data_IF_193165410902
#
_entry.id   IF_193165410902
#
_cell.length_a   1.000
_cell.length_b   1.000
_cell.length_c   1.000
_cell.angle_alpha   90.00
_cell.angle_beta   90.00
_cell.angle_gamma   90.00
#
_symmetry.space_group_name_H-M   'P 1'
#
loop_
_entity.id
_entity.type
_entity.pdbx_description
1 polymer ?
#
# COMPACT_ATOMS: atom_id res chain seq x y z
N UNK A 1 51.14 -62.39 11.96
CA UNK A 1 51.26 -60.92 11.25
C UNK A 1 50.10 -61.07 10.41
N UNK A 2 49.49 -61.61 10.17
CA UNK A 2 47.97 -61.53 9.12
C UNK A 2 47.02 -60.43 9.30
N UNK A 3 46.66 -60.82 10.51
CA UNK A 3 45.63 -59.36 10.94
C UNK A 3 45.79 -58.24 10.70
N UNK A 4 47.57 -57.62 11.40
CA UNK A 4 47.01 -56.15 11.10
C UNK A 4 47.52 -55.66 9.92
N UNK A 5 47.56 -56.45 8.53
CA UNK A 5 47.52 -56.05 6.98
C UNK A 5 45.72 -56.76 6.29
N UNK A 6 45.25 -56.69 7.28
CA UNK A 6 43.53 -56.99 7.04
C UNK A 6 42.85 -55.70 7.64
N UNK A 7 43.22 -54.73 8.80
CA UNK A 7 43.03 -53.92 9.35
C UNK A 7 42.91 -52.83 8.13
N UNK A 8 44.36 -52.92 8.32
CA UNK A 8 44.94 -51.71 7.16
C UNK A 8 43.80 -51.70 6.04
N UNK A 9 43.78 -52.40 5.32
CA UNK A 9 43.03 -52.55 4.08
C UNK A 9 41.72 -52.15 4.35
N UNK A 10 40.80 -52.75 5.40
CA UNK A 10 39.35 -51.92 5.59
C UNK A 10 39.43 -50.38 5.88
N UNK A 11 40.60 -49.86 6.28
CA UNK A 11 40.76 -48.22 6.49
C UNK A 11 40.90 -47.62 5.88
N UNK A 12 41.70 -48.18 4.45
CA UNK A 12 42.16 -47.55 3.74
C UNK A 12 41.06 -47.28 2.40
N UNK A 13 40.08 -48.29 2.46
CA UNK A 13 38.90 -48.45 1.85
C UNK A 13 38.19 -47.43 2.41
N UNK A 14 37.63 -47.22 3.31
CA UNK A 14 36.84 -46.23 3.94
C UNK A 14 37.42 -45.09 3.69
N UNK A 15 38.80 -44.62 3.45
CA UNK A 15 39.43 -43.66 3.40
C UNK A 15 39.31 -43.18 1.88
N UNK A 16 38.95 -44.41 0.88
CA UNK A 16 39.07 -44.11 -0.25
C UNK A 16 37.50 -43.35 -0.93
N UNK A 17 36.64 -43.92 -0.34
CA UNK A 17 35.23 -43.82 -0.32
C UNK A 17 34.75 -42.32 0.17
N UNK A 18 35.31 -42.17 1.40
CA UNK A 18 35.62 -40.67 1.93
C UNK A 18 36.31 -39.36 0.93
N UNK A 19 37.15 -39.65 0.44
CA UNK A 19 37.85 -39.16 -0.77
C UNK A 19 36.67 -38.81 -1.95
N UNK A 20 35.94 -40.30 -2.87
CA UNK A 20 35.38 -40.17 -3.30
C UNK A 20 33.99 -39.09 -2.97
N UNK A 21 33.22 -38.92 -2.20
CA UNK A 21 32.21 -38.78 -1.75
C UNK A 21 32.61 -37.30 -1.16
N UNK A 22 33.57 -37.06 -0.87
CA UNK A 22 34.48 -35.56 -0.93
C UNK A 22 34.24 -34.89 -2.24
N UNK A 23 35.21 -35.71 -2.99
CA UNK A 23 35.42 -35.30 -4.93
C UNK A 23 33.90 -34.79 -5.25
N UNK A 24 32.78 -35.83 -5.41
CA UNK A 24 31.61 -35.52 -5.54
C UNK A 24 30.81 -34.11 -4.87
N UNK A 25 30.68 -34.26 -3.75
CA UNK A 25 30.36 -33.00 -2.74
C UNK A 25 31.42 -31.45 -3.27
N UNK A 26 32.36 -31.47 -4.05
CA UNK A 26 33.41 -30.41 -4.37
C UNK A 26 33.00 -30.35 -5.53
N UNK A 27 32.42 -31.52 -6.84
CA UNK A 27 31.78 -31.18 -8.48
C UNK A 27 30.52 -31.10 -7.64
N UNK A 28 29.69 -31.03 -7.29
CA UNK A 28 28.42 -30.38 -7.18
C UNK A 28 28.67 -29.12 -6.44
N UNK A 29 29.75 -28.67 -5.46
CA UNK A 29 29.43 -27.30 -5.30
C UNK A 29 30.31 -26.20 -6.25
N UNK A 30 30.83 -26.76 -7.05
CA UNK A 30 31.31 -26.31 -8.77
C UNK A 30 29.96 -25.62 -9.27
N UNK A 31 29.04 -26.79 -9.60
CA UNK A 31 27.81 -26.32 -10.01
C UNK A 31 26.30 -25.73 -9.65
N UNK A 32 26.99 -25.01 -8.24
CA UNK A 32 26.61 -23.34 -8.42
C UNK A 32 26.32 -22.85 -9.29
N UNK A 33 25.30 -22.88 -9.81
CA UNK A 33 24.85 -22.00 -11.32
C UNK A 33 25.36 -20.38 -10.61
N UNK A 34 26.52 -19.94 -10.73
CA UNK A 34 26.29 -18.54 -10.64
C UNK A 34 25.18 -17.78 -11.70
N UNK A 35 24.67 -16.97 -10.42
CA UNK A 35 23.39 -16.21 -11.18
C UNK A 35 24.23 -15.30 -12.10
N UNK A 36 24.76 -14.88 -13.11
CA UNK A 36 24.74 -14.09 -14.47
C UNK A 36 23.61 -12.59 -14.40
N UNK A 37 24.09 -11.91 -13.51
CA UNK A 37 23.34 -10.50 -13.44
C UNK A 37 23.04 -10.10 -14.88
N UNK A 38 21.70 -10.21 -15.34
CA UNK A 38 21.27 -9.46 -16.73
C UNK A 38 21.59 -8.03 -16.31
N UNK A 39 21.77 -7.27 -17.40
CA UNK A 39 21.85 -5.64 -17.68
C UNK A 39 20.03 -5.91 -17.59
N UNK A 40 19.45 -4.52 -16.78
CA UNK A 40 18.10 -3.87 -17.38
C UNK A 40 17.99 -3.84 -18.53
N UNK A 41 19.16 -3.11 -18.83
CA UNK A 41 19.40 -2.54 -20.45
C UNK A 41 18.98 -3.37 -21.51
N UNK A 42 19.97 -5.31 -21.58
CA UNK A 42 19.27 -6.15 -22.43
C UNK A 42 17.29 -6.67 -22.02
N UNK A 43 16.75 -6.37 -21.12
CA UNK A 43 15.58 -6.49 -20.65
C UNK A 43 14.70 -5.66 -21.15
N UNK A 44 15.47 -4.26 -21.56
CA UNK A 44 14.50 -3.45 -22.30
C UNK A 44 13.84 -3.40 -23.36
N UNK A 45 12.41 -4.16 -23.63
CA UNK A 45 11.64 -4.00 -25.03
C UNK A 45 10.67 -3.35 -24.03
N UNK A 46 10.66 -1.83 -23.12
CA UNK A 46 9.33 -1.54 -22.85
C UNK A 46 8.29 -1.37 -23.90
N UNK A 47 7.16 -2.67 -23.39
CA UNK A 47 6.22 -2.40 -24.34
C UNK A 47 5.64 -0.75 -23.79
N UNK A 48 5.30 -0.08 -24.51
CA UNK A 48 4.37 0.87 -24.51
C UNK A 48 3.10 -0.06 -24.43
N UNK A 49 2.36 -0.33 -23.94
CA UNK A 49 0.70 -0.28 -24.04
C UNK A 49 -0.22 0.64 -24.54
N UNK A 50 -0.53 0.58 -25.78
CA UNK A 50 -1.20 1.34 -26.41
C UNK A 50 -2.38 1.13 -25.73
N UNK A 51 -3.55 2.64 -25.51
CA UNK A 51 -4.90 2.55 -25.20
C UNK A 51 -5.64 1.66 -25.58
N UNK A 52 -6.79 1.08 -25.54
CA UNK A 52 -7.59 0.52 -25.84
C UNK A 52 -9.00 1.00 -26.72
N UNK A 53 -9.68 1.45 -27.44
CA UNK A 53 -10.89 1.77 -27.49
C UNK A 53 -12.19 0.94 -27.27
N UNK A 54 -12.98 1.30 -26.46
CA UNK A 54 -14.38 0.45 -26.40
C UNK A 54 -15.24 1.53 -26.71
N UNK A 55 -16.42 1.09 -26.96
CA UNK A 55 -17.91 2.02 -27.42
C UNK A 55 -19.09 1.24 -25.91
N UNK A 56 -19.33 2.62 -25.35
CA UNK A 56 -20.40 2.74 -24.45
C UNK A 56 -21.23 3.55 -25.45
N UNK A 57 -22.43 2.77 -25.89
CA UNK A 57 -23.46 3.68 -26.46
C UNK A 57 -22.97 3.86 -27.78
N UNK A 58 -23.34 5.36 -28.15
CA UNK A 58 -22.59 5.48 -29.36
C UNK A 58 -20.97 6.38 -28.92
N UNK A 59 -20.62 6.69 -28.21
CA UNK A 59 -19.19 7.27 -27.62
C UNK A 59 -18.07 6.04 -28.06
N UNK A 60 -17.15 6.52 -28.31
CA UNK A 60 -15.89 5.74 -28.15
C UNK A 60 -14.96 6.34 -26.56
N UNK A 61 -14.76 5.58 -25.83
CA UNK A 61 -13.85 5.74 -24.64
C UNK A 61 -12.77 5.05 -24.75
N UNK A 62 -11.48 5.64 -24.87
CA UNK A 62 -10.51 5.48 -25.18
C UNK A 62 -9.79 4.86 -23.37
N UNK A 63 -9.16 3.87 -23.27
CA UNK A 63 -8.85 3.36 -21.99
C UNK A 63 -7.34 2.50 -21.91
N UNK A 64 -6.65 4.13 -21.31
CA UNK A 64 -4.80 3.22 -21.02
C UNK A 64 -4.99 2.61 -20.33
N UNK A 65 -4.13 1.28 -20.26
CA UNK A 65 -3.47 0.23 -19.85
C UNK A 65 -2.83 0.36 -18.79
N UNK A 66 -1.94 1.11 -18.75
CA UNK A 66 -0.48 1.49 -17.43
C UNK A 66 -0.44 2.66 -17.39
N UNK A 67 -0.34 3.42 -16.07
CA UNK A 67 0.13 4.90 -15.49
C UNK A 67 1.49 4.43 -14.92
N UNK A 68 2.38 6.05 -15.26
CA UNK A 68 3.84 5.74 -14.61
C UNK A 68 3.49 5.84 -13.09
N UNK A 69 4.15 5.36 -12.46
CA UNK A 69 4.36 5.34 -10.70
C UNK A 69 3.96 6.80 -10.26
N UNK A 70 4.31 7.64 -10.72
CA UNK A 70 3.65 8.80 -9.97
C UNK A 70 2.32 9.16 -10.05
N UNK A 71 2.05 9.02 -10.83
CA UNK A 71 0.38 9.11 -11.68
C UNK A 71 -0.28 8.06 -10.91
N UNK A 72 0.12 6.78 -10.36
CA UNK A 72 -0.74 5.82 -9.64
C UNK A 72 -1.19 6.50 -8.25
N UNK A 73 0.23 7.41 -7.75
CA UNK A 73 0.67 7.61 -6.30
C UNK A 73 -0.70 8.65 -6.10
N UNK A 74 -0.71 9.70 -7.14
CA UNK A 74 -1.56 10.92 -7.08
C UNK A 74 -3.14 10.18 -7.08
N UNK A 75 -3.32 9.32 -8.03
CA UNK A 75 -4.79 8.70 -7.72
C UNK A 75 -5.23 8.05 -6.74
N UNK A 76 -3.90 7.45 -5.60
CA UNK A 76 -4.13 7.03 -4.56
C UNK A 76 -4.27 7.73 -2.97
N UNK A 77 -3.46 8.53 -3.76
CA UNK A 77 -3.71 10.04 -2.44
C UNK A 77 -5.01 10.97 -2.72
N UNK A 78 -5.37 11.18 -4.35
CA UNK A 78 -6.57 11.75 -4.21
C UNK A 78 -7.88 11.04 -4.11
N UNK A 79 -8.01 9.41 -3.98
CA UNK A 79 -8.88 8.70 -3.63
C UNK A 79 -9.36 9.03 -1.68
N UNK A 80 -8.12 8.97 -1.55
CA UNK A 80 -7.58 8.70 0.22
C UNK A 80 -8.22 10.28 1.01
N UNK A 81 -7.86 11.31 0.20
CA UNK A 81 -8.35 12.69 0.58
C UNK A 81 -9.70 12.75 0.47
N UNK A 82 -10.56 12.49 -0.78
CA UNK A 82 -11.55 12.77 -1.45
C UNK A 82 -12.65 11.63 0.09
N UNK A 83 -12.27 10.48 -0.22
CA UNK A 83 -13.13 9.99 0.92
C UNK A 83 -13.06 10.54 2.06
N UNK A 84 -12.49 11.17 2.60
CA UNK A 84 -11.87 11.30 3.84
C UNK A 84 -11.71 10.37 5.27
N UNK A 85 -11.58 10.67 6.23
CA UNK A 85 -11.92 9.87 7.88
C UNK A 85 -13.10 10.48 8.19
N UNK A 86 -13.55 9.73 8.86
CA UNK A 86 -14.90 9.91 9.94
C UNK A 86 -14.17 10.63 11.22
N UNK A 87 -15.45 11.07 11.79
CA UNK A 87 -15.24 12.06 13.17
C UNK A 87 -14.23 10.99 14.43
N UNK A 88 -14.09 9.51 14.66
CA UNK A 88 -13.14 8.42 14.91
C UNK A 88 -12.21 7.77 14.11
N UNK A 89 -11.45 8.99 13.09
CA UNK A 89 -10.40 8.69 12.28
C UNK A 89 -10.07 7.47 11.47
N UNK A 90 -11.42 6.59 11.43
CA UNK A 90 -11.60 5.48 10.49
C UNK A 90 -12.26 6.14 8.94
N UNK A 91 -11.41 5.10 8.18
CA UNK A 91 -12.20 5.30 6.65
C UNK A 91 -12.57 4.06 6.32
N UNK A 92 -14.44 4.90 5.38
CA UNK A 92 -15.19 4.26 5.00
C UNK A 92 -14.88 3.63 3.70
N UNK A 93 -15.13 2.01 3.97
CA UNK A 93 -14.52 1.20 2.72
C UNK A 93 -15.41 1.07 1.30
N UNK A 94 -16.74 1.71 1.49
CA UNK A 94 -17.47 2.26 1.16
C UNK A 94 -17.41 3.53 0.34
N UNK A 95 -16.92 4.27 1.08
CA UNK A 95 -16.75 5.85 0.38
C UNK A 95 -15.38 5.54 -0.81
N UNK A 96 -14.36 4.87 -0.28
CA UNK A 96 -12.88 4.22 -0.97
C UNK A 96 -13.71 3.72 -2.39
N UNK A 97 -14.45 2.99 -2.00
CA UNK A 97 -14.64 2.27 -3.23
C UNK A 97 -15.58 3.08 -4.54
N UNK A 98 -16.32 4.12 -4.22
CA UNK A 98 -16.90 5.29 -4.69
C UNK A 98 -15.78 6.20 -4.96
N UNK A 99 -15.12 6.49 -4.16
CA UNK A 99 -13.78 7.07 -4.95
C UNK A 99 -12.90 6.89 -5.74
N UNK A 100 -12.28 5.86 -5.44
CA UNK A 100 -11.28 4.71 -6.77
C UNK A 100 -12.19 4.29 -7.77
N UNK A 101 -13.50 4.23 -7.83
CA UNK A 101 -14.11 4.29 -9.00
C UNK A 101 -14.43 5.73 -9.89
N UNK A 102 -14.42 6.52 -9.07
CA UNK A 102 -14.45 7.79 -10.20
C UNK A 102 -13.26 8.03 -10.73
N UNK A 103 -12.36 8.25 -9.47
CA UNK A 103 -10.79 8.65 -10.12
C UNK A 103 -10.57 7.35 -10.99
N UNK A 104 -10.51 5.99 -11.17
CA UNK A 104 -10.00 4.93 -12.04
C UNK A 104 -10.42 5.57 -13.36
N UNK A 105 -12.09 6.02 -13.35
CA UNK A 105 -12.81 6.54 -14.41
C UNK A 105 -11.95 7.61 -15.44
N UNK A 106 -11.60 8.78 -14.25
CA UNK A 106 -11.21 9.90 -14.59
C UNK A 106 -9.62 9.72 -15.82
N UNK A 107 -8.68 8.77 -14.66
CA UNK A 107 -7.59 9.02 -15.19
C UNK A 107 -7.16 8.16 -16.33
N UNK A 108 -8.04 6.56 -16.65
CA UNK A 108 -7.69 6.01 -17.49
C UNK A 108 -8.30 6.06 -18.31
N UNK A 109 -9.63 6.71 -18.12
CA UNK A 109 -9.97 7.08 -19.34
C UNK A 109 -10.12 8.59 -20.05
N UNK A 110 -10.60 8.76 -20.99
CA UNK A 110 -11.25 10.16 -21.96
C UNK A 110 -12.56 10.63 -20.77
N UNK A 111 -13.21 10.07 -20.42
CA UNK A 111 -14.33 10.76 -19.34
C UNK A 111 -13.53 11.78 -18.89
N UNK A 112 -14.56 12.44 -19.07
CA UNK A 112 -14.48 13.79 -17.81
C UNK A 112 -15.79 13.82 -17.05
N UNK A 113 -15.79 14.98 -16.03
CA UNK A 113 -17.15 14.50 -14.69
C UNK A 113 -16.71 16.42 -14.90
N UNK A 114 -18.17 16.83 -14.98
CA UNK A 114 -18.52 18.11 -14.74
C UNK A 114 -17.96 18.23 -13.39
N UNK A 115 -17.70 19.89 -12.65
CA UNK A 115 -17.79 20.31 -11.13
C UNK A 115 -19.12 19.94 -10.35
N UNK A 116 -20.09 20.26 -11.03
CA UNK A 116 -21.61 19.66 -10.51
C UNK A 116 -21.79 18.31 -10.37
N UNK A 117 -21.03 17.01 -10.73
CA UNK A 117 -21.40 16.05 -10.97
C UNK A 117 -20.19 15.20 -9.52
N UNK A 118 -18.82 16.30 -9.51
CA UNK A 118 -17.93 15.85 -8.59
C UNK A 118 -18.81 16.26 -6.91
N UNK A 119 -19.60 17.41 -6.82
CA UNK A 119 -20.27 17.68 -5.49
C UNK A 119 -21.33 16.84 -4.81
N UNK A 120 -21.73 15.56 -5.61
CA UNK A 120 -22.46 14.79 -5.11
C UNK A 120 -21.73 13.47 -5.76
N UNK A 121 -20.84 12.64 -5.00
CA UNK A 121 -20.62 11.70 -5.55
C UNK A 121 -21.14 10.43 -5.49
N UNK A 122 -21.77 10.64 -4.39
CA UNK A 122 -22.71 8.99 -4.31
C UNK A 122 -23.36 8.61 -5.44
N UNK A 123 -24.50 9.87 -6.06
CA UNK A 123 -25.42 10.14 -7.13
C UNK A 123 -24.22 9.82 -8.61
N UNK A 124 -22.95 10.50 -8.77
CA UNK A 124 -22.13 10.39 -10.03
C UNK A 124 -21.56 8.40 -9.78
N UNK A 125 -21.58 8.01 -8.94
CA UNK A 125 -21.55 6.77 -8.25
C UNK A 125 -22.54 5.78 -9.24
N UNK A 126 -23.79 6.16 -8.68
CA UNK A 126 -25.06 5.52 -9.20
C UNK A 126 -25.29 5.29 -10.45
N UNK A 127 -25.32 6.91 -11.17
CA UNK A 127 -24.97 6.97 -12.48
C UNK A 127 -24.18 5.87 -13.25
N UNK A 128 -22.79 5.85 -12.76
CA UNK A 128 -21.64 4.64 -13.36
C UNK A 128 -22.06 3.53 -13.09
N UNK A 129 -22.86 3.00 -12.29
CA UNK A 129 -23.19 1.86 -11.67
C UNK A 129 -24.54 1.23 -13.09
N UNK A 130 -25.54 2.33 -12.49
CA UNK A 130 -26.72 1.43 -13.38
C UNK A 130 -26.50 1.91 -15.22
N UNK A 131 -25.35 2.72 -15.38
CA UNK A 131 -25.41 2.48 -16.78
C UNK A 131 -23.74 1.39 -17.63
N UNK A 132 -24.19 0.46 -16.52
CA UNK A 132 -22.64 -0.59 -16.82
C UNK A 132 -21.37 0.47 -16.82
N UNK A 133 -21.07 1.32 -16.73
CA UNK A 133 -19.63 2.28 -17.35
C UNK A 133 -18.58 1.35 -16.92
N UNK A 134 -18.90 1.33 -15.41
CA UNK A 134 -17.23 0.89 -14.75
C UNK A 134 -17.19 -0.42 -15.38
N UNK A 135 -18.09 -1.81 -14.91
CA UNK A 135 -18.20 -2.66 -15.48
C UNK A 135 -17.88 -3.35 -17.06
N UNK A 136 -17.84 -1.83 -17.88
CA UNK A 136 -17.42 -2.50 -19.47
C UNK A 136 -15.71 -1.66 -19.33
N UNK A 137 -15.63 -0.71 -18.94
CA UNK A 137 -14.13 -0.50 -18.90
C UNK A 137 -13.35 -0.98 -18.34
N UNK A 138 -13.46 -1.41 -16.71
CA UNK A 138 -12.47 -2.28 -15.92
C UNK A 138 -12.16 -3.60 -16.94
N UNK A 139 -12.52 -4.21 -17.30
CA UNK A 139 -11.65 -5.65 -18.16
C UNK A 139 -10.93 -4.57 -18.99
N UNK A 140 -11.08 -3.45 -19.44
CA UNK A 140 -9.93 -2.52 -20.68
C UNK A 140 -8.73 -2.81 -19.58
N UNK A 141 -8.69 -2.42 -18.52
CA UNK A 141 -7.67 -1.97 -17.38
C UNK A 141 -7.12 -3.10 -17.03
N UNK A 142 -5.52 -3.46 -17.11
CA UNK A 142 -4.97 -4.57 -16.41
C UNK A 142 -5.02 -4.99 -15.27
N UNK A 143 -5.64 -6.11 -14.71
CA UNK A 143 -6.15 -6.87 -13.36
C UNK A 143 -5.35 -6.25 -12.73
N UNK A 144 -3.84 -6.11 -12.67
CA UNK A 144 -2.56 -6.31 -11.77
C UNK A 144 -2.60 -4.35 -11.64
N UNK A 145 -2.83 -3.78 -12.37
CA UNK A 145 -2.84 -2.24 -12.32
C UNK A 145 -3.98 -1.81 -11.54
N UNK A 146 -5.17 -2.45 -12.09
CA UNK A 146 -6.38 -2.24 -10.67
C UNK A 146 -6.18 -2.49 -9.31
N UNK A 147 -5.79 -3.81 -9.04
CA UNK A 147 -5.47 -4.43 -7.81
C UNK A 147 -4.33 -3.21 -7.11
N UNK A 148 -2.75 -3.34 -7.76
CA UNK A 148 -2.01 -2.62 -7.84
C UNK A 148 -2.33 -1.25 -6.34
N UNK A 149 -3.90 -0.21 -7.67
CA UNK A 149 -4.09 1.12 -6.74
C UNK A 149 -4.85 0.94 -5.93
N UNK A 150 -5.71 -0.32 -5.83
CA UNK A 150 -6.62 -0.82 -4.81
C UNK A 150 -5.94 -1.10 -3.40
N UNK A 151 -5.24 -2.17 -3.23
CA UNK A 151 -4.98 -2.66 -2.43
C UNK A 151 -3.59 -1.67 -1.62
N UNK A 152 -3.30 -0.92 -2.62
CA UNK A 152 -2.16 -0.27 -1.57
C UNK A 152 -3.01 1.30 -1.09
N UNK A 153 -4.18 1.69 -1.54
CA UNK A 153 -5.32 2.63 -0.94
C UNK A 153 -5.79 2.29 0.10
N UNK A 154 -5.84 0.90 -0.20
CA UNK A 154 -6.69 0.02 1.58
C UNK A 154 -5.44 0.14 2.44
N UNK A 155 -3.98 -0.09 1.84
CA UNK A 155 -3.03 -0.07 2.59
C UNK A 155 -2.49 1.20 3.72
N UNK A 156 -3.23 2.12 2.49
CA UNK A 156 -2.27 3.60 2.97
C UNK A 156 -3.76 4.10 3.86
N UNK A 157 -5.26 4.21 3.95
CA UNK A 157 -6.02 3.97 4.71
C UNK A 157 -5.71 3.63 5.93
N UNK A 158 -5.08 2.15 5.76
CA UNK A 158 -4.93 1.61 7.36
C UNK A 158 -4.14 2.63 7.77
N UNK A 159 -2.66 2.70 7.18
CA UNK A 159 -1.66 2.85 7.73
C UNK A 159 -2.16 4.20 8.86
N UNK A 160 -2.21 5.16 7.59
CA UNK A 160 -3.56 6.68 8.53
C UNK A 160 -4.16 6.07 9.47
N UNK A 161 -5.43 5.59 9.70
CA UNK A 161 -6.12 5.06 10.71
C UNK A 161 -5.53 4.84 11.96
N UNK A 162 -4.26 3.46 11.89
CA UNK A 162 -3.57 3.30 12.91
C UNK A 162 -2.37 4.47 13.87
N UNK A 163 -2.17 5.09 12.34
CA UNK A 163 -1.23 6.70 12.99
C UNK A 163 -2.19 7.34 13.66
N UNK A 164 -3.85 7.88 13.35
CA UNK A 164 -3.91 8.88 13.84
C UNK A 164 -4.92 8.04 15.61
N UNK A 165 -4.63 6.61 15.74
CA UNK A 165 -5.12 5.87 16.75
C UNK A 165 -3.63 5.99 17.85
N UNK A 166 -2.82 6.30 17.20
CA UNK A 166 -1.67 6.23 17.95
C UNK A 166 -1.57 7.19 18.58
N UNK A 167 -0.55 7.22 20.20
CA UNK A 167 -0.24 8.04 21.08
C UNK A 167 0.27 9.34 20.57
N UNK A 168 0.71 9.06 19.52
CA UNK A 168 1.45 10.24 18.56
C UNK A 168 0.49 11.21 17.63
N UNK A 169 -0.38 10.38 17.24
CA UNK A 169 -1.15 11.44 16.53
C UNK A 169 -2.83 11.66 17.39
N UNK A 170 -3.03 11.08 18.32
CA UNK A 170 -3.61 11.93 19.13
C UNK A 170 -3.38 12.62 20.03
N UNK A 171 -1.90 13.01 20.01
CA UNK A 171 -1.10 14.12 20.94
C UNK A 171 -1.33 15.10 19.65
N UNK A 172 -0.94 14.63 18.29
CA UNK A 172 -0.71 15.88 17.27
C UNK A 172 -2.11 16.13 16.82
N UNK A 173 -2.87 15.44 17.25
CA UNK A 173 -4.98 16.00 17.21
C UNK A 173 -5.06 17.10 18.21
N UNK A 174 -4.54 16.77 18.95
CA UNK A 174 -4.62 17.94 20.68
C UNK A 174 -4.08 18.81 20.16
N UNK A 175 -2.75 19.06 19.28
CA UNK A 175 -2.02 19.97 19.47
C UNK A 175 -2.75 20.92 18.68
N UNK A 176 -3.24 20.17 17.48
CA UNK A 176 -4.21 20.81 16.26
C UNK A 176 -5.01 21.32 16.70
N UNK A 177 -5.74 21.16 17.51
CA UNK A 177 -6.60 21.38 18.42
C UNK A 177 -6.53 22.59 19.32
N UNK A 178 -4.85 22.68 19.84
CA UNK A 178 -5.04 23.81 20.83
C UNK A 178 -4.71 24.93 20.08
N UNK A 179 -3.79 25.02 19.09
CA UNK A 179 -3.56 26.26 17.98
C UNK A 179 -4.84 26.79 17.07
N UNK A 180 -5.58 26.20 17.20
CA UNK A 180 -6.88 26.63 16.80
C UNK A 180 -8.14 27.26 17.54
N UNK A 181 -7.91 26.58 18.58
CA UNK A 181 -8.22 27.24 20.26
C UNK A 181 -7.71 28.63 20.33
N UNK A 182 -8.11 30.01 20.30
CA UNK A 182 -7.72 31.11 20.77
C UNK A 182 -8.18 30.70 22.80
N UNK A 183 -6.95 30.08 22.79
CA UNK A 183 -6.95 29.88 24.51
C UNK A 183 -6.60 31.24 25.22
N UNK A 184 -8.11 31.85 25.95
CA UNK A 184 -7.71 33.02 27.03
C UNK A 184 -6.51 32.75 28.15
N UNK A 185 -5.76 32.96 28.32
CA UNK A 185 -4.80 32.45 28.99
C UNK A 185 -4.87 32.65 30.16
N UNK A 186 -6.00 33.59 30.62
CA UNK A 186 -6.43 33.99 31.67
C UNK A 186 -7.60 33.33 32.21
N UNK A 187 -8.21 32.55 31.80
CA UNK A 187 -9.36 31.56 32.05
C UNK A 187 -8.96 30.25 32.26
N UNK A 188 -7.67 29.73 31.77
CA UNK A 188 -6.86 28.78 31.80
C UNK A 188 -6.17 28.73 33.32
N UNK A 189 -5.76 30.01 33.31
CA UNK A 189 -4.41 30.74 34.63
C UNK A 189 -5.54 30.08 35.68
N UNK A 190 -6.47 30.86 35.55
CA UNK A 190 -7.82 30.97 37.01
C UNK A 190 -8.12 29.26 37.30
N UNK A 191 -8.29 28.50 36.20
CA UNK A 191 -8.82 26.89 36.15
C UNK A 191 -7.89 26.20 36.88
N UNK A 192 -6.16 26.70 36.28
CA UNK A 192 -5.34 25.62 37.27
C UNK A 192 -5.20 26.35 38.53
N UNK A 193 -5.71 27.19 38.76
CA UNK A 193 -4.82 28.08 40.22
C UNK A 193 -5.88 27.48 41.54
N UNK A 194 -7.08 26.68 40.88
CA UNK A 194 -7.77 26.01 42.15
C UNK A 194 -6.82 24.43 42.02
N UNK A 195 -6.37 24.29 43.18
CA UNK A 195 -5.83 23.41 44.01
C UNK A 195 -6.74 22.06 43.23
N UNK A 196 -8.09 21.79 43.20
CA UNK A 196 -8.62 20.61 42.88
C UNK A 196 -8.24 20.16 41.26
N UNK A 197 -8.26 21.10 40.40
CA UNK A 197 -7.67 20.89 39.24
C UNK A 197 -6.38 20.41 38.83
N UNK A 198 -5.04 20.63 39.88
CA UNK A 198 -4.10 20.83 40.01
C UNK A 198 -4.01 19.02 40.24
N UNK A 199 -4.92 18.54 41.22
CA UNK A 199 -4.57 17.64 41.77
C UNK A 199 -5.16 16.14 40.65
N UNK A 200 -6.55 16.64 40.18
CA UNK A 200 -7.13 15.63 39.22
C UNK A 200 -5.60 15.75 37.72
N UNK A 201 -5.04 16.96 37.28
CA UNK A 201 -3.85 16.67 36.72
C UNK A 201 -2.77 15.76 36.99
N UNK A 202 -2.63 15.61 38.02
CA UNK A 202 -1.33 15.09 38.57
C UNK A 202 -1.89 13.64 39.08
N UNK A 203 -2.88 13.34 39.46
CA UNK A 203 -3.90 12.03 39.56
C UNK A 203 -4.03 11.02 37.56
N UNK A 204 -3.91 12.12 36.72
CA UNK A 204 -4.13 11.65 35.56
C UNK A 204 -2.47 11.25 35.04
N UNK A 205 -1.21 12.16 35.38
CA UNK A 205 -0.25 12.05 34.85
C UNK A 205 0.63 10.66 35.94
N UNK A 206 0.09 10.35 36.98
CA UNK A 206 0.59 9.20 37.87
C UNK A 206 0.28 7.95 37.02
N UNK A 207 -1.62 8.18 36.33
CA UNK A 207 -1.36 6.85 35.72
C UNK A 207 -1.07 6.53 34.59
N UNK A 208 -0.25 7.84 34.28
CA UNK A 208 0.33 7.23 32.47
C UNK A 208 1.38 6.85 32.77
N UNK A 209 2.15 7.05 33.98
CA UNK A 209 3.10 6.36 33.96
C UNK A 209 3.27 4.49 34.51
#
# INVERSE_FOLDING_TARGET
MTVLKIFNISILKELCEALNALQKLKTKLKEKKVMVKVSLTKLNKIKSLDPIDIKIGEETISVVQYLPLEKKLTVMQNIIEQAGNNEEGFYNIVKLTVFYTIEMLRVYTNISFTEKQLEDPQKLYDIIVLNNIWETVKDSIPEKERDYIWDNTCALAREITEYNHSALGILKLMSDDYENLNFDVQEITEKLSDRTNLDLVRNLLTKLV
#
